data_IF_220966681675
#
_entry.id   IF_220966681675
#
_cell.length_a   1.000
_cell.length_b   1.000
_cell.length_c   1.000
_cell.angle_alpha   90.00
_cell.angle_beta   90.00
_cell.angle_gamma   90.00
#
_symmetry.space_group_name_H-M   'P 1'
#
loop_
_entity.id
_entity.type
_entity.pdbx_description
1 polymer ?
#
# COMPACT_ATOMS: atom_id res chain seq x y z
N UNK A 1 -21.69 7.63 -2.34
CA UNK A 1 -21.53 8.80 -2.23
C UNK A 1 -21.44 9.14 -3.47
N UNK A 2 -21.62 10.19 -3.62
CA UNK A 2 -20.85 10.86 -5.35
C UNK A 2 -19.97 12.41 -5.12
N UNK A 3 -19.45 12.67 -6.08
CA UNK A 3 -18.64 13.49 -5.89
C UNK A 3 -19.00 14.99 -5.04
N UNK A 4 -20.25 15.27 -5.55
CA UNK A 4 -20.83 16.73 -5.12
C UNK A 4 -20.86 16.91 -3.45
N UNK A 5 -21.53 15.09 -3.20
CA UNK A 5 -21.92 15.22 -1.84
C UNK A 5 -20.09 15.27 -1.21
N UNK A 6 -19.40 14.55 -1.63
CA UNK A 6 -17.91 13.94 -1.19
C UNK A 6 -17.40 15.74 -1.07
N UNK A 7 -17.39 16.48 -1.86
CA UNK A 7 -16.43 17.84 -1.72
C UNK A 7 -17.59 18.65 -0.78
N UNK A 8 -18.60 18.42 -0.59
CA UNK A 8 -19.58 19.17 0.55
C UNK A 8 -19.26 19.08 2.31
N UNK A 9 -19.31 17.29 2.11
CA UNK A 9 -18.51 17.04 3.27
C UNK A 9 -17.34 16.75 3.73
N UNK A 10 -15.96 17.24 2.98
CA UNK A 10 -14.86 17.78 3.33
C UNK A 10 -15.07 19.00 3.77
N UNK A 11 -15.60 19.84 3.12
CA UNK A 11 -15.65 20.86 3.36
C UNK A 11 -16.12 21.56 4.78
N UNK A 12 -16.85 20.48 5.53
CA UNK A 12 -17.52 21.01 6.85
C UNK A 12 -16.62 19.60 7.53
N UNK A 13 -15.94 19.06 7.06
CA UNK A 13 -14.95 18.37 7.77
C UNK A 13 -13.55 19.53 8.24
N UNK A 14 -13.51 20.36 7.08
CA UNK A 14 -12.41 21.32 7.38
C UNK A 14 -13.19 22.22 8.41
N UNK A 15 -14.39 22.35 8.40
CA UNK A 15 -14.69 23.39 9.59
C UNK A 15 -14.55 22.65 11.52
N UNK A 16 -14.75 21.84 11.06
CA UNK A 16 -14.44 20.89 12.68
C UNK A 16 -13.27 21.34 13.30
N UNK A 17 -11.85 21.98 12.56
CA UNK A 17 -10.57 22.00 12.85
C UNK A 17 -9.88 20.65 13.20
N UNK A 18 -9.45 20.95 14.30
CA UNK A 18 -8.75 19.56 14.70
C UNK A 18 -9.90 18.39 14.89
N UNK A 19 -9.61 17.11 14.85
CA UNK A 19 -10.45 15.94 15.25
C UNK A 19 -9.56 15.08 15.86
N UNK A 20 -9.92 14.78 16.95
CA UNK A 20 -8.86 13.75 17.52
C UNK A 20 -9.04 12.45 16.90
N UNK A 21 -7.87 11.47 16.71
CA UNK A 21 -7.61 10.50 16.02
C UNK A 21 -8.46 9.13 16.67
N UNK A 22 -9.49 8.71 15.85
CA UNK A 22 -10.19 7.23 16.44
C UNK A 22 -9.59 6.14 16.12
N UNK A 23 -8.76 6.14 15.99
CA UNK A 23 -7.77 4.82 15.92
C UNK A 23 -5.83 5.25 16.11
N UNK A 24 -5.60 4.79 17.06
CA UNK A 24 -4.14 4.56 17.28
C UNK A 24 -3.16 4.32 16.42
N UNK A 25 -2.10 4.78 15.86
CA UNK A 25 -1.02 4.70 15.08
C UNK A 25 -1.11 4.89 13.72
N UNK A 26 -0.51 5.01 12.63
CA UNK A 26 -0.32 5.46 11.38
C UNK A 26 -1.23 5.42 10.45
N UNK A 27 -2.38 4.30 10.33
CA UNK A 27 -3.82 4.41 10.14
C UNK A 27 -4.71 5.48 10.57
N UNK A 28 -4.44 5.83 11.21
CA UNK A 28 -5.50 6.69 12.33
C UNK A 28 -6.05 8.13 11.70
N UNK A 29 -5.07 8.77 10.74
CA UNK A 29 -5.24 9.49 9.63
C UNK A 29 -6.76 9.33 8.91
N UNK A 30 -6.74 7.78 8.07
CA UNK A 30 -7.62 7.28 7.06
C UNK A 30 -8.84 7.05 7.59
N UNK A 31 -8.30 6.28 8.87
CA UNK A 31 -9.79 6.04 9.11
C UNK A 31 -10.54 6.91 10.32
N UNK A 32 -10.14 7.82 10.42
CA UNK A 32 -10.86 9.00 11.64
C UNK A 32 -11.92 9.94 10.08
N UNK A 33 -11.04 10.07 8.89
CA UNK A 33 -11.63 10.51 7.33
C UNK A 33 -12.78 9.69 7.25
N UNK A 34 -12.69 7.72 7.43
CA UNK A 34 -13.41 7.50 6.88
C UNK A 34 -14.55 7.45 7.54
N UNK A 35 -14.73 7.66 9.23
CA UNK A 35 -15.67 7.49 10.33
C UNK A 35 -16.42 8.82 9.99
N UNK A 36 -15.55 10.28 9.92
CA UNK A 36 -16.36 11.17 9.80
C UNK A 36 -17.26 11.34 8.45
N UNK A 37 -17.07 10.58 7.17
CA UNK A 37 -18.04 10.35 6.04
C UNK A 37 -18.58 9.27 6.45
N UNK A 38 -18.52 8.71 7.43
CA UNK A 38 -19.45 7.31 7.52
C UNK A 38 -19.03 6.30 7.00
N UNK A 39 -18.08 6.10 6.27
CA UNK A 39 -18.18 4.45 5.02
C UNK A 39 -17.30 3.99 5.97
N UNK A 40 -17.66 2.91 6.04
CA UNK A 40 -17.33 1.41 6.73
C UNK A 40 -16.26 0.56 6.45
N UNK A 41 -15.28 0.71 6.98
CA UNK A 41 -14.29 0.43 6.57
C UNK A 41 -14.24 -1.21 6.18
N UNK A 42 -13.74 -1.54 4.95
CA UNK A 42 -13.76 -2.69 4.24
C UNK A 42 -12.63 -3.74 3.88
N UNK A 43 -12.49 -4.80 3.34
CA UNK A 43 -11.14 -5.41 2.61
C UNK A 43 -11.53 -5.67 1.87
N UNK A 44 -12.52 -4.88 0.69
CA UNK A 44 -13.12 -5.13 -0.67
C UNK A 44 -12.10 -4.45 -1.47
N UNK A 45 -11.61 -4.76 -2.59
CA UNK A 45 -10.69 -3.96 -3.41
C UNK A 45 -10.98 -3.08 -4.21
N UNK A 46 -12.19 -2.69 -4.29
CA UNK A 46 -12.97 -1.37 -4.80
C UNK A 46 -12.39 -0.27 -4.20
N UNK A 47 -12.76 0.61 -5.31
CA UNK A 47 -12.81 2.24 -4.99
C UNK A 47 -13.79 2.32 -3.38
N UNK A 48 -13.62 3.52 -2.89
CA UNK A 48 -14.09 3.82 -1.94
C UNK A 48 -15.85 4.67 -2.32
N UNK A 49 -15.57 5.16 -2.92
CA UNK A 49 -16.54 6.35 -3.81
C UNK A 49 -17.66 5.77 -5.31
N UNK A 50 -18.65 4.86 -4.72
CA UNK A 50 -19.55 4.42 -5.67
C UNK A 50 -19.09 4.89 -7.06
N UNK A 51 -18.38 3.81 -7.38
CA UNK A 51 -17.74 3.93 -8.87
C UNK A 51 -16.99 4.84 -9.24
N UNK A 52 -16.43 6.14 -8.83
CA UNK A 52 -15.89 7.34 -9.18
C UNK A 52 -14.60 7.51 -8.79
N UNK A 53 -14.25 7.51 -7.19
CA UNK A 53 -13.12 8.15 -7.15
C UNK A 53 -12.43 6.76 -5.31
N UNK A 54 -11.06 6.49 -5.78
CA UNK A 54 -10.41 5.64 -4.27
C UNK A 54 -10.38 7.30 -3.20
N UNK A 55 -10.51 7.45 -1.89
CA UNK A 55 -9.93 7.73 -0.98
C UNK A 55 -9.31 7.75 -0.31
N UNK A 56 -8.27 8.84 -0.10
CA UNK A 56 -6.37 8.52 0.49
C UNK A 56 -6.40 9.75 0.98
N UNK A 57 -5.86 9.33 2.48
CA UNK A 57 -5.78 10.45 3.51
C UNK A 57 -4.56 10.47 3.83
N UNK A 58 -3.89 11.67 3.46
CA UNK A 58 -2.16 11.99 3.77
C UNK A 58 -1.68 13.29 4.34
N UNK A 59 -0.94 13.45 5.28
CA UNK A 59 -0.68 14.08 5.69
C UNK A 59 0.60 15.33 5.48
N UNK A 60 0.09 16.56 5.64
CA UNK A 60 0.67 17.79 4.11
C UNK A 60 2.08 17.67 4.33
N UNK A 61 2.68 17.47 5.49
CA UNK A 61 4.15 17.88 6.10
C UNK A 61 4.64 16.09 6.46
N UNK A 62 4.07 15.12 5.86
CA UNK A 62 4.75 14.12 5.83
C UNK A 62 5.38 13.85 4.35
N UNK A 63 6.47 12.86 4.74
CA UNK A 63 7.61 12.51 3.80
C UNK A 63 7.89 11.41 3.50
N UNK A 64 6.65 10.16 3.72
CA UNK A 64 6.47 9.03 3.91
C UNK A 64 5.99 9.14 2.24
N UNK A 65 5.92 7.53 1.60
CA UNK A 65 4.83 7.53 0.41
C UNK A 65 3.87 7.53 0.46
N UNK A 66 2.86 7.78 -0.68
CA UNK A 66 1.72 7.41 -0.80
C UNK A 66 1.26 6.04 -1.29
N UNK A 67 0.31 5.38 -0.35
CA UNK A 67 0.70 3.95 -0.96
C UNK A 67 -0.92 4.09 -1.92
N UNK A 68 -0.44 3.06 -3.11
CA UNK A 68 -1.60 3.07 -4.33
C UNK A 68 -2.90 2.12 -3.47
N UNK A 69 -1.99 0.98 -3.91
CA UNK A 69 -2.53 -0.44 -3.72
C UNK A 69 -1.86 -1.61 -3.19
N UNK A 70 -2.67 -2.47 -2.56
CA UNK A 70 -1.68 -3.52 -2.09
C UNK A 70 -1.82 -4.77 -3.31
N UNK A 71 -1.08 -4.83 -3.56
CA UNK A 71 -1.03 -6.32 -4.72
C UNK A 71 0.15 -7.65 -4.05
N UNK A 72 -0.16 -8.93 -3.45
CA UNK A 72 0.29 -10.14 -3.55
C UNK A 72 1.10 -10.25 -5.18
N UNK A 73 2.38 -10.72 -5.03
CA UNK A 73 3.36 -11.42 -5.98
C UNK A 73 2.98 -12.56 -5.71
N UNK A 74 3.42 -12.61 -7.63
CA UNK A 74 3.35 -14.99 -7.78
C UNK A 74 5.11 -15.16 -7.12
N UNK A 75 5.15 -16.43 -6.93
CA UNK A 75 3.85 -17.32 -6.32
C UNK A 75 3.42 -17.11 -5.18
N UNK A 76 2.10 -17.50 -4.97
CA UNK A 76 0.98 -16.71 -3.78
C UNK A 76 1.64 -17.40 -2.27
N UNK A 77 1.28 -16.88 -1.11
CA UNK A 77 1.72 -18.03 0.34
C UNK A 77 2.79 -17.59 1.01
N UNK A 78 3.07 -18.33 1.47
CA UNK A 78 4.05 -18.39 3.11
C UNK A 78 5.29 -18.77 2.70
N UNK A 79 5.67 -19.96 1.54
CA UNK A 79 7.06 -20.50 1.34
C UNK A 79 8.23 -19.16 0.43
N UNK A 80 6.96 -18.22 0.00
CA UNK A 80 7.65 -17.30 -0.71
C UNK A 80 8.03 -16.08 0.15
N UNK A 81 7.28 -15.87 1.04
CA UNK A 81 7.69 -15.06 2.17
C UNK A 81 8.89 -15.63 3.34
N UNK A 82 8.60 -16.59 3.54
CA UNK A 82 9.79 -17.49 4.32
C UNK A 82 10.99 -17.32 3.48
N UNK A 83 11.12 -17.69 2.52
CA UNK A 83 12.59 -17.39 1.15
C UNK A 83 13.28 -16.35 1.60
N UNK A 84 11.84 -15.18 1.07
CA UNK A 84 12.48 -13.59 1.55
C UNK A 84 12.81 -13.30 2.72
N UNK A 85 12.58 -13.68 3.70
CA UNK A 85 12.74 -13.53 5.52
C UNK A 85 14.11 -13.98 5.52
N UNK A 86 13.94 -15.50 4.96
CA UNK A 86 15.38 -16.06 5.45
C UNK A 86 16.65 -15.56 4.92
N UNK A 87 16.29 -15.04 3.67
CA UNK A 87 17.62 -14.71 2.39
C UNK A 87 18.01 -13.37 2.82
N UNK A 88 16.69 -12.53 3.09
CA UNK A 88 17.04 -10.75 3.27
C UNK A 88 16.37 -10.08 4.48
N UNK A 89 15.68 -10.75 5.45
CA UNK A 89 15.01 -10.39 6.67
C UNK A 89 16.61 -10.56 7.77
N UNK A 90 15.93 -9.34 8.69
CA UNK A 90 16.91 -9.07 9.36
C UNK A 90 16.27 -9.11 10.97
N UNK A 91 17.01 -9.87 11.96
CA UNK A 91 16.83 -9.26 13.51
C UNK A 91 16.77 -7.86 14.12
N UNK A 92 15.72 -6.92 13.73
CA UNK A 92 15.54 -5.47 14.44
C UNK A 92 14.11 -5.27 14.96
N UNK A 93 14.29 -5.49 16.09
CA UNK A 93 13.42 -4.52 17.23
C UNK A 93 12.87 -5.02 18.17
N UNK A 94 12.57 -3.83 19.47
CA UNK A 94 12.36 -4.86 20.64
C UNK A 94 10.93 -4.60 20.65
N UNK A 95 10.37 -5.92 19.37
CA UNK A 95 8.95 -6.38 19.43
C UNK A 95 8.75 -7.93 19.01
N UNK A 96 9.40 -8.49 19.96
CA UNK A 96 9.09 -9.96 19.69
C UNK A 96 9.15 -10.80 18.65
N UNK A 97 9.99 -10.12 18.05
CA UNK A 97 9.70 -11.08 16.42
C UNK A 97 11.03 -11.49 16.15
N UNK A 98 11.25 -12.60 15.78
CA UNK A 98 12.88 -13.53 15.15
C UNK A 98 13.21 -13.09 13.92
N UNK A 99 12.18 -12.58 13.16
CA UNK A 99 12.70 -11.46 11.96
C UNK A 99 11.73 -11.23 11.09
N UNK A 100 12.33 -9.63 10.58
CA UNK A 100 11.41 -9.06 9.79
C UNK A 100 12.16 -8.96 8.48
N UNK A 101 11.22 -8.10 7.52
CA UNK A 101 11.80 -7.50 6.17
C UNK A 101 10.88 -6.87 5.66
N UNK A 102 10.98 -5.69 6.21
CA UNK A 102 10.57 -3.75 5.73
C UNK A 102 11.64 -3.56 4.54
N UNK A 103 11.49 -3.43 3.59
CA UNK A 103 12.14 -3.34 2.66
C UNK A 103 11.45 -2.05 1.00
N UNK A 104 12.12 -1.00 1.05
CA UNK A 104 11.75 -0.24 -0.51
C UNK A 104 12.22 -0.57 -1.34
N UNK A 105 11.86 -0.75 -2.53
CA UNK A 105 12.66 -1.42 -3.63
C UNK A 105 12.58 -0.55 -4.76
N UNK A 106 13.33 -0.07 -5.63
CA UNK A 106 13.45 0.62 -6.98
C UNK A 106 13.88 -0.37 -8.58
N UNK A 107 13.82 0.30 -9.46
CA UNK A 107 14.46 -0.36 -10.65
C UNK A 107 15.64 0.36 -10.89
N UNK A 108 16.04 1.59 -10.09
CA UNK A 108 17.33 2.39 -10.20
C UNK A 108 18.80 1.63 -9.63
N UNK A 109 18.68 0.67 -8.37
CA UNK A 109 19.54 0.28 -7.79
C UNK A 109 18.96 -0.99 -6.84
N UNK A 110 19.89 -1.38 -6.36
CA UNK A 110 19.91 -2.45 -5.23
C UNK A 110 19.80 -2.00 -3.72
N UNK A 111 18.89 -2.20 -3.17
CA UNK A 111 18.52 -1.25 -1.68
C UNK A 111 19.88 -2.20 -0.79
N UNK A 112 19.97 -1.52 0.96
CA UNK A 112 20.49 -2.63 1.54
C UNK A 112 20.13 -3.58 1.97
N UNK A 113 19.29 -3.88 1.39
CA UNK A 113 18.73 -6.01 1.78
C UNK A 113 19.22 -6.70 0.37
N UNK A 114 20.27 -5.70 -0.43
CA UNK A 114 20.56 -6.33 -1.88
C UNK A 114 19.32 -6.39 -2.98
N UNK A 115 17.81 -6.09 -2.34
CA UNK A 115 16.80 -6.04 -3.21
C UNK A 115 16.77 -5.18 -4.49
N UNK A 116 16.41 -5.40 -5.26
CA UNK A 116 15.71 -4.40 -6.73
C UNK A 116 14.59 -4.65 -6.86
N UNK A 117 14.11 -3.74 -8.23
CA UNK A 117 12.80 -4.48 -9.24
C UNK A 117 13.41 -4.49 -10.44
N UNK A 118 13.02 -5.42 -11.08
CA UNK A 118 13.73 -5.07 -12.77
C UNK A 118 11.82 -5.28 -13.23
N UNK A 119 11.69 -4.56 -14.63
CA UNK A 119 10.70 -4.77 -15.05
C UNK A 119 11.43 -5.26 -16.45
N UNK A 120 10.20 -6.24 -16.67
CA UNK A 120 10.21 -7.30 -18.25
C UNK A 120 9.00 -6.52 -19.05
N UNK A 121 8.37 -7.16 -20.07
CA UNK A 121 7.61 -7.21 -21.45
C UNK A 121 6.20 -7.50 -20.43
N UNK A 122 6.23 -8.74 -19.75
CA UNK A 122 4.75 -9.45 -19.08
C UNK A 122 4.94 -9.23 -17.76
N UNK A 123 6.10 -8.70 -16.62
CA UNK A 123 5.77 -8.85 -15.23
C UNK A 123 6.91 -7.72 -14.76
N UNK A 124 6.42 -7.35 -13.70
CA UNK A 124 7.75 -6.79 -12.74
C UNK A 124 8.26 -7.46 -11.80
N UNK A 125 9.66 -7.86 -11.56
CA UNK A 125 10.26 -9.13 -11.01
C UNK A 125 10.63 -8.02 -9.86
N UNK A 126 10.92 -9.01 -8.57
CA UNK A 126 12.10 -8.72 -7.66
C UNK A 126 13.21 -9.41 -7.80
N UNK A 127 14.46 -9.08 -8.11
CA UNK A 127 15.81 -9.50 -8.25
C UNK A 127 16.58 -9.36 -6.62
N UNK A 128 17.24 -10.62 -6.03
CA UNK A 128 18.13 -10.28 -5.26
C UNK A 128 19.74 -10.49 -5.41
N UNK A 129 20.36 -9.63 -4.99
CA UNK A 129 22.17 -9.68 -5.67
C UNK A 129 22.63 -11.44 -5.08
N UNK A 130 22.99 -11.67 -6.00
CA UNK A 130 23.50 -13.22 -6.05
C UNK A 130 22.30 -14.32 -5.38
N UNK A 131 21.39 -14.05 -5.74
CA UNK A 131 20.43 -15.05 -5.95
C UNK A 131 19.20 -14.89 -6.95
N UNK A 132 18.56 -15.67 -7.43
CA UNK A 132 17.62 -15.87 -8.22
C UNK A 132 16.39 -16.26 -7.55
N UNK A 133 15.38 -15.06 -7.35
CA UNK A 133 13.96 -15.17 -7.23
C UNK A 133 13.35 -15.14 -8.50
N UNK A 134 12.24 -16.43 -7.74
CA UNK A 134 10.91 -16.47 -8.87
C UNK A 134 9.64 -15.55 -8.40
N UNK A 135 9.96 -14.64 -7.94
CA UNK A 135 9.10 -13.59 -7.20
C UNK A 135 8.76 -12.40 -8.01
N UNK A 136 7.43 -12.16 -8.62
CA UNK A 136 7.06 -11.39 -9.25
C UNK A 136 6.01 -10.82 -9.42
N UNK A 137 5.47 -9.57 -10.06
CA UNK A 137 3.93 -9.81 -10.40
C UNK A 137 3.82 -9.45 -12.17
N UNK A 138 3.05 -10.39 -12.74
CA UNK A 138 2.58 -10.02 -13.85
C UNK A 138 1.37 -8.85 -14.12
N UNK A 139 2.03 -8.15 -15.16
CA UNK A 139 1.99 -6.76 -15.62
C UNK A 139 -0.05 -6.93 -15.75
N UNK A 140 -0.36 -8.45 -16.06
CA UNK A 140 -2.15 -7.68 -16.12
C UNK A 140 -2.86 -7.89 -15.11
N UNK A 141 -2.38 -8.53 -13.80
CA UNK A 141 -2.86 -8.59 -12.42
C UNK A 141 -2.48 -6.70 -11.89
N UNK A 142 -1.37 -6.02 -12.60
CA UNK A 142 -1.08 -5.01 -11.98
C UNK A 142 -2.00 -3.87 -12.59
N UNK A 143 -2.48 -4.07 -13.90
CA UNK A 143 -3.67 -3.24 -14.91
C UNK A 143 -4.62 -4.01 -13.86
N UNK A 144 -4.99 -4.54 -13.76
CA UNK A 144 -6.45 -4.65 -13.38
C UNK A 144 -6.84 -4.12 -12.46
N UNK A 145 -5.43 -4.33 -11.06
CA UNK A 145 -5.30 -3.83 -9.79
C UNK A 145 -5.69 -2.13 -9.72
N UNK A 146 -4.98 -1.88 -10.54
CA UNK A 146 -4.32 -0.12 -10.79
C UNK A 146 -5.71 -0.02 -11.37
N UNK A 147 -6.79 -0.03 -11.99
CA UNK A 147 -7.54 0.58 -12.55
C UNK A 147 -9.00 -0.27 -11.46
N UNK A 148 -8.79 -1.17 -10.94
CA UNK A 148 -10.24 -1.73 -10.00
C UNK A 148 -10.03 -0.49 -9.06
N UNK A 149 -9.00 -0.11 -8.48
CA UNK A 149 -8.39 0.62 -7.15
C UNK A 149 -8.29 1.84 -7.34
N UNK A 150 -8.12 2.28 -8.95
CA UNK A 150 -7.75 3.84 -9.08
C UNK A 150 -8.51 4.07 -10.28
N UNK A 151 -9.38 3.94 -10.65
CA UNK A 151 -10.39 4.07 -11.74
C UNK A 151 -10.36 5.55 -12.84
N UNK A 152 -9.69 6.68 -11.89
CA UNK A 152 -9.49 7.88 -11.96
C UNK A 152 -8.34 8.16 -12.75
N UNK A 153 -7.40 7.57 -12.30
CA UNK A 153 -5.46 7.81 -13.10
C UNK A 153 -5.06 7.22 -13.94
#
# INVERSE_FOLDING_TARGET
MNLKTLKKELQEIKKQGFVKSHRVGDTGIGKTLEDLLGIKENNIPLHDISDVAELKAYRKDATSMLTLFTLEPLPEGGDRDRLLLDNFGYSKRDNQRSKELHSTLSCRRYNNQWLKLSVEKDKIRVQGRGRRLNIYWDIKSLEKKFHDKLPAL
#
